data_IF_480895463401
#
_entry.id   IF_480895463401
#
_cell.length_a   1.000
_cell.length_b   1.000
_cell.length_c   1.000
_cell.angle_alpha   90.00
_cell.angle_beta   90.00
_cell.angle_gamma   90.00
#
_symmetry.space_group_name_H-M   'P 1'
#
loop_
_entity.id
_entity.type
_entity.pdbx_description
1 polymer ?
#
# COMPACT_ATOMS: atom_id res chain seq x y z
N UNK A 1 -34.21 -20.02 3.16
CA UNK A 1 -34.06 -18.64 4.24
C UNK A 1 -34.95 -18.92 5.14
N UNK A 2 -34.94 -19.32 6.84
CA UNK A 2 -36.12 -19.02 7.24
C UNK A 2 -36.62 -18.35 7.95
N UNK A 3 -37.72 -17.99 8.03
CA UNK A 3 -37.72 -16.64 9.04
C UNK A 3 -38.60 -16.83 10.54
N UNK A 4 -38.30 -18.26 10.72
CA UNK A 4 -38.76 -18.46 12.06
C UNK A 4 -38.55 -19.99 12.59
N UNK A 5 -38.10 -20.18 14.28
CA UNK A 5 -37.80 -21.53 14.80
C UNK A 5 -38.39 -21.81 15.85
N UNK A 6 -38.55 -23.06 16.05
CA UNK A 6 -39.08 -23.39 17.48
C UNK A 6 -38.01 -23.04 18.22
N UNK A 7 -38.88 -22.67 19.71
CA UNK A 7 -37.77 -22.87 20.92
C UNK A 7 -37.20 -23.88 21.29
N UNK A 8 -37.80 -25.14 20.77
CA UNK A 8 -37.44 -26.66 21.16
C UNK A 8 -36.05 -26.37 20.20
N UNK A 9 -35.51 -26.11 19.35
CA UNK A 9 -34.56 -26.15 18.10
C UNK A 9 -33.01 -25.35 19.18
N UNK A 10 -33.29 -25.29 20.15
CA UNK A 10 -31.89 -24.87 21.05
C UNK A 10 -31.27 -23.93 20.39
N UNK A 11 -31.48 -23.10 19.42
CA UNK A 11 -30.95 -22.05 18.74
C UNK A 11 -31.36 -20.63 19.08
N UNK A 12 -31.82 -20.38 19.83
CA UNK A 12 -32.28 -19.30 20.52
C UNK A 12 -31.51 -18.24 21.30
N UNK A 13 -30.29 -18.99 21.65
CA UNK A 13 -28.83 -18.19 22.56
C UNK A 13 -28.30 -18.01 21.39
N UNK A 14 -27.83 -18.29 20.53
CA UNK A 14 -26.52 -18.46 19.37
C UNK A 14 -27.48 -17.23 18.37
N UNK A 15 -28.90 -16.91 18.14
CA UNK A 15 -29.42 -16.10 17.48
C UNK A 15 -29.43 -14.65 18.38
N UNK A 16 -29.58 -15.03 19.52
CA UNK A 16 -29.58 -13.58 20.13
C UNK A 16 -28.24 -13.26 20.28
N UNK A 17 -27.18 -14.10 20.75
CA UNK A 17 -25.41 -13.63 20.54
C UNK A 17 -25.36 -12.84 19.20
N UNK A 18 -25.72 -13.18 17.76
CA UNK A 18 -25.58 -12.59 17.07
C UNK A 18 -26.05 -11.47 16.50
N UNK A 19 -27.58 -11.26 16.91
CA UNK A 19 -28.46 -10.53 17.01
C UNK A 19 -27.96 -8.51 17.86
N UNK A 20 -27.10 -9.05 18.92
CA UNK A 20 -26.34 -8.60 19.78
C UNK A 20 -24.70 -8.04 18.95
N UNK A 21 -24.30 -8.69 18.45
CA UNK A 21 -23.51 -8.74 17.38
C UNK A 21 -23.32 -7.88 16.06
N UNK A 22 -24.72 -7.76 15.55
CA UNK A 22 -25.41 -7.32 14.79
C UNK A 22 -25.64 -5.75 15.02
N UNK A 23 -26.62 -5.46 16.31
CA UNK A 23 -26.40 -3.89 16.65
C UNK A 23 -24.70 -3.14 16.61
N UNK A 24 -24.15 -4.12 17.46
CA UNK A 24 -22.47 -3.61 17.57
C UNK A 24 -22.07 -3.27 16.39
N UNK A 25 -21.87 -3.99 15.37
CA UNK A 25 -21.65 -3.79 13.76
C UNK A 25 -22.06 -2.50 13.58
N UNK A 26 -23.96 -2.45 13.77
CA UNK A 26 -24.23 -1.61 12.98
C UNK A 26 -23.99 -0.28 14.01
N UNK A 27 -24.00 -0.16 15.12
CA UNK A 27 -22.92 0.98 15.79
C UNK A 27 -21.80 1.37 15.26
N UNK A 28 -21.24 0.33 14.93
CA UNK A 28 -19.98 0.86 14.37
C UNK A 28 -19.54 1.41 13.08
N UNK A 29 -20.79 1.62 12.63
CA UNK A 29 -20.62 2.72 11.32
C UNK A 29 -20.34 4.25 11.82
N UNK A 30 -21.21 4.17 13.19
CA UNK A 30 -21.42 5.73 13.66
C UNK A 30 -19.71 6.75 13.55
N UNK A 31 -18.87 6.10 14.55
CA UNK A 31 -17.47 6.98 14.61
C UNK A 31 -16.98 6.92 13.27
N UNK A 32 -17.30 6.11 12.22
CA UNK A 32 -16.88 5.71 10.93
C UNK A 32 -17.17 6.72 10.08
N UNK A 33 -18.42 6.74 9.76
CA UNK A 33 -19.28 7.96 9.21
C UNK A 33 -18.96 9.43 9.81
N UNK A 34 -19.16 9.75 11.51
CA UNK A 34 -18.27 10.71 12.14
C UNK A 34 -16.75 10.85 11.84
N UNK A 35 -16.02 10.05 11.04
CA UNK A 35 -14.76 10.39 11.29
C UNK A 35 -14.59 11.16 9.70
N UNK A 36 -15.36 10.13 9.04
CA UNK A 36 -15.31 10.68 7.27
C UNK A 36 -15.91 12.17 7.27
N UNK A 37 -17.00 12.46 7.98
CA UNK A 37 -17.44 14.22 7.76
C UNK A 37 -16.38 14.99 8.42
N UNK A 38 -15.93 14.46 9.75
CA UNK A 38 -15.02 15.93 9.88
C UNK A 38 -13.73 15.84 8.84
N UNK A 39 -13.39 14.21 8.70
CA UNK A 39 -12.14 14.65 8.19
C UNK A 39 -12.46 15.25 6.08
N UNK A 40 -13.29 15.47 5.44
CA UNK A 40 -13.65 15.66 4.46
C UNK A 40 -13.84 17.51 4.57
N UNK A 41 -14.38 17.80 5.88
CA UNK A 41 -14.92 18.99 6.09
C UNK A 41 -13.54 20.08 6.93
N UNK A 42 -12.96 19.25 7.43
CA UNK A 42 -11.95 19.94 8.71
C UNK A 42 -10.86 18.99 8.88
N UNK A 43 -10.53 18.18 7.84
CA UNK A 43 -8.96 17.45 7.69
C UNK A 43 -8.31 18.05 7.52
N UNK A 44 -6.87 17.90 7.80
CA UNK A 44 -5.34 18.15 7.40
C UNK A 44 -5.37 18.12 5.97
N UNK A 45 -5.12 18.98 5.34
CA UNK A 45 -5.06 19.26 3.98
C UNK A 45 -3.74 18.52 3.32
N UNK A 46 -3.46 17.52 2.75
CA UNK A 46 -2.57 16.90 2.38
C UNK A 46 -1.83 17.92 1.03
N UNK A 47 -0.43 18.37 1.01
CA UNK A 47 0.08 18.61 -0.43
C UNK A 47 0.86 18.12 -0.41
N UNK A 48 1.42 16.21 -0.54
CA UNK A 48 2.02 15.98 -0.85
C UNK A 48 1.31 14.64 -2.01
N UNK A 49 2.43 14.42 -3.54
CA UNK A 49 1.27 13.37 -4.31
C UNK A 49 0.83 11.92 -3.36
N UNK A 50 2.28 11.49 -2.68
CA UNK A 50 1.77 9.94 -1.64
C UNK A 50 1.53 10.34 0.06
N UNK A 51 0.55 10.62 0.36
CA UNK A 51 0.66 10.58 2.15
C UNK A 51 0.97 9.57 2.55
N UNK A 52 0.64 8.46 2.21
CA UNK A 52 1.27 7.08 2.99
C UNK A 52 2.99 6.40 2.71
N UNK A 53 3.42 7.50 1.99
CA UNK A 53 4.64 7.17 1.30
C UNK A 53 5.55 6.21 0.35
N UNK A 54 5.07 5.43 0.41
CA UNK A 54 5.56 3.79 -0.57
C UNK A 54 4.23 3.49 -0.97
N UNK A 55 3.69 4.21 -1.96
CA UNK A 55 2.42 4.25 -2.99
C UNK A 55 3.19 3.52 -4.21
N UNK A 56 2.80 2.62 -4.94
CA UNK A 56 3.49 1.95 -5.49
C UNK A 56 2.19 1.67 -7.16
N UNK A 57 1.19 1.86 -7.22
CA UNK A 57 0.50 2.21 -8.43
C UNK A 57 0.56 3.70 -9.02
N UNK A 58 0.35 3.68 -10.26
CA UNK A 58 0.46 5.39 -10.79
C UNK A 58 -0.41 6.30 -10.30
N UNK A 59 -1.82 5.73 -9.11
CA UNK A 59 -2.32 6.79 -8.64
C UNK A 59 -1.84 7.94 -7.35
N UNK A 60 -0.38 6.77 -7.28
CA UNK A 60 0.42 7.71 -6.05
C UNK A 60 1.32 8.51 -6.81
N UNK A 61 1.04 8.74 -8.21
CA UNK A 61 2.14 9.35 -8.90
C UNK A 61 1.81 10.93 -9.13
N UNK A 62 0.49 10.78 -8.94
CA UNK A 62 -0.50 12.44 -9.29
C UNK A 62 -0.89 13.22 -7.95
N UNK A 63 -1.31 14.84 -8.32
CA UNK A 63 -1.53 15.30 -6.47
C UNK A 63 -2.31 14.49 -6.10
N UNK A 64 -2.53 15.31 -4.84
CA UNK A 64 -3.86 15.00 -3.93
C UNK A 64 -4.43 16.54 -3.03
N UNK A 65 -5.49 16.57 -4.15
CA UNK A 65 -6.50 16.03 -5.36
C UNK A 65 -5.64 15.82 -6.73
N UNK A 66 -6.54 14.87 -7.59
CA UNK A 66 -5.86 14.53 -8.89
C UNK A 66 -6.80 15.79 -9.22
N UNK A 67 -5.73 15.90 -10.10
CA UNK A 67 -6.23 16.84 -11.67
C UNK A 67 -7.80 16.17 -12.50
N UNK A 68 -8.79 17.14 -13.25
CA UNK A 68 -9.36 16.99 -13.91
C UNK A 68 -9.19 15.19 -14.85
N UNK A 69 -8.37 15.54 -15.33
CA UNK A 69 -7.70 15.09 -16.41
C UNK A 69 -6.73 13.68 -15.60
N UNK A 70 -6.69 13.18 -14.45
CA UNK A 70 -6.11 12.75 -13.58
C UNK A 70 -4.67 12.74 -13.08
N UNK A 71 -4.05 13.09 -14.45
CA UNK A 71 -2.18 13.17 -14.71
C UNK A 71 -2.28 14.47 -15.35
N UNK A 72 -0.80 15.52 -14.64
CA UNK A 72 0.08 15.95 -15.16
C UNK A 72 1.22 16.36 -16.06
N UNK A 73 1.83 14.76 -15.23
CA UNK A 73 2.87 14.42 -16.03
C UNK A 73 2.92 12.61 -15.70
N UNK A 74 3.10 12.21 -16.89
CA UNK A 74 2.92 10.42 -16.87
C UNK A 74 4.74 10.07 -16.36
N UNK A 75 4.74 9.16 -15.07
CA UNK A 75 6.30 8.73 -15.07
C UNK A 75 6.62 7.64 -15.72
N UNK A 76 7.38 7.29 -16.17
CA UNK A 76 7.90 5.89 -17.34
C UNK A 76 7.49 4.60 -16.09
N UNK A 77 7.00 3.88 -16.89
CA UNK A 77 6.59 2.33 -16.13
C UNK A 77 7.53 1.74 -16.57
N UNK A 78 7.80 0.91 -15.72
CA UNK A 78 9.29 -0.22 -16.38
C UNK A 78 8.98 -1.44 -15.21
N UNK A 79 7.73 -0.75 -14.22
CA UNK A 79 7.06 -2.71 -13.62
C UNK A 79 6.12 -1.94 -13.38
N UNK A 80 5.68 -3.35 -11.89
CA UNK A 80 4.48 -3.15 -11.98
C UNK A 80 4.21 -1.79 -10.35
N UNK A 81 5.18 -1.27 -9.96
CA UNK A 81 5.21 -0.29 -8.77
C UNK A 81 5.85 1.00 -9.27
N UNK A 82 5.46 1.71 -10.68
CA UNK A 82 5.44 2.77 -11.00
C UNK A 82 5.98 4.12 -10.19
N UNK A 83 4.55 4.66 -9.01
CA UNK A 83 5.20 5.63 -8.47
C UNK A 83 6.13 5.36 -7.30
N UNK A 84 6.40 3.92 -7.11
CA UNK A 84 7.64 3.56 -6.38
C UNK A 84 8.48 3.53 -6.73
N UNK A 85 8.81 3.61 -8.00
CA UNK A 85 10.36 3.40 -8.63
C UNK A 85 10.35 4.87 -8.79
N UNK A 86 10.04 6.06 -9.25
CA UNK A 86 9.80 7.54 -8.93
C UNK A 86 10.11 7.86 -7.93
N UNK A 87 9.52 7.92 -6.48
CA UNK A 87 10.24 8.07 -5.41
C UNK A 87 11.11 7.60 -4.98
N UNK A 88 11.77 6.60 -5.13
CA UNK A 88 12.71 6.07 -4.99
C UNK A 88 13.66 5.41 -5.72
N UNK A 89 14.52 6.44 -6.88
CA UNK A 89 15.15 5.73 -7.80
C UNK A 89 16.31 4.82 -6.90
N UNK A 90 16.43 5.01 -5.92
CA UNK A 90 18.11 4.35 -5.62
C UNK A 90 17.64 2.68 -5.24
N UNK A 91 16.26 2.52 -4.88
CA UNK A 91 15.60 1.31 -5.05
C UNK A 91 15.79 0.15 -6.19
N UNK A 92 15.56 0.93 -7.16
CA UNK A 92 15.42 -0.03 -8.39
C UNK A 92 15.65 -0.89 -8.17
N UNK A 93 17.12 -0.51 -8.37
CA UNK A 93 18.15 -2.11 -8.26
C UNK A 93 18.46 -3.08 -7.52
N UNK A 94 18.21 -2.60 -6.14
CA UNK A 94 17.60 -4.10 -5.33
C UNK A 94 16.27 -4.66 -5.72
N UNK A 95 15.91 -3.99 -5.53
CA UNK A 95 13.96 -4.62 -5.71
C UNK A 95 14.09 -5.33 -6.91
N UNK A 96 14.76 -5.44 -8.16
CA UNK A 96 14.94 -6.24 -9.81
C UNK A 96 15.99 -7.15 -8.72
N UNK A 97 17.02 -7.36 -8.31
CA UNK A 97 17.81 -7.92 -7.91
C UNK A 97 17.16 -8.94 -6.78
N UNK A 98 16.43 -8.35 -5.73
CA UNK A 98 15.96 -9.37 -4.79
C UNK A 98 14.31 -9.81 -5.56
N UNK A 99 13.70 -9.36 -6.62
CA UNK A 99 12.18 -9.72 -6.99
C UNK A 99 12.04 -11.17 -7.65
N UNK A 100 13.54 -12.43 -7.44
CA UNK A 100 12.95 -13.28 -8.10
C UNK A 100 14.11 -14.40 -6.85
N UNK A 101 13.21 -14.96 -5.93
CA UNK A 101 14.53 -16.21 -5.41
C UNK A 101 14.64 -17.67 -6.35
N UNK A 102 15.85 -17.81 -6.69
CA UNK A 102 16.50 -18.91 -7.11
C UNK A 102 18.00 -19.51 -7.42
N UNK A 103 18.32 -20.62 -7.81
CA UNK A 103 19.51 -21.05 -7.50
C UNK A 103 20.53 -20.36 -8.47
N UNK A 104 20.72 -18.76 -8.37
CA UNK A 104 21.43 -18.66 -9.64
C UNK A 104 22.10 -16.67 -8.55
N UNK A 105 20.78 -16.32 -7.46
CA UNK A 105 20.49 -14.73 -7.27
C UNK A 105 22.14 -14.55 -6.33
N UNK A 106 22.71 -15.44 -5.47
CA UNK A 106 24.05 -15.19 -5.03
C UNK A 106 24.94 -15.08 -5.73
N UNK A 107 25.53 -15.03 -6.73
CA UNK A 107 26.11 -14.67 -8.01
C UNK A 107 25.95 -13.09 -8.46
N UNK A 108 24.79 -12.66 -8.44
CA UNK A 108 24.63 -11.05 -8.74
C UNK A 108 24.63 -10.20 -7.62
N UNK A 109 24.37 -10.45 -6.67
CA UNK A 109 24.59 -9.78 -5.26
C UNK A 109 26.07 -9.69 -5.01
N UNK A 110 27.00 -10.37 -5.02
CA UNK A 110 28.38 -10.13 -5.08
C UNK A 110 28.81 -9.43 -5.89
N UNK A 111 28.60 -9.24 -6.93
CA UNK A 111 29.03 -8.54 -8.42
C UNK A 111 28.49 -6.93 -7.83
N UNK A 112 27.40 -6.70 -7.72
CA UNK A 112 26.89 -5.07 -7.35
C UNK A 112 27.00 -4.61 -5.86
N UNK A 113 27.47 -5.54 -4.82
CA UNK A 113 27.99 -5.07 -3.57
C UNK A 113 29.75 -5.01 -4.02
N UNK A 114 30.34 -5.04 -4.81
CA UNK A 114 31.53 -5.32 -4.98
C UNK A 114 31.86 -3.86 -6.53
N UNK A 115 31.03 -4.02 -7.00
CA UNK A 115 31.03 -2.70 -7.60
C UNK A 115 30.54 -0.89 -6.98
N UNK A 116 29.75 -1.50 -6.35
CA UNK A 116 29.70 -0.13 -4.97
C UNK A 116 30.29 0.78 -4.65
N UNK A 117 31.65 -0.33 -3.97
CA UNK A 117 32.13 0.01 -2.72
C UNK A 117 34.15 0.26 -3.35
N UNK A 118 33.57 0.57 -4.58
CA UNK A 118 34.54 1.35 -5.61
C UNK A 118 34.86 2.38 -5.82
N UNK A 119 35.83 3.04 -4.84
CA UNK A 119 35.41 4.65 -4.93
C UNK A 119 36.72 4.92 -6.40
N UNK A 120 36.10 5.99 -7.14
CA UNK A 120 37.05 6.15 -8.21
C UNK A 120 38.65 6.62 -8.05
N UNK A 121 39.13 6.39 -7.00
CA UNK A 121 40.90 6.53 -6.42
C UNK A 121 41.63 5.53 -6.83
N UNK A 122 41.15 3.93 -6.71
CA UNK A 122 42.24 3.12 -6.22
C UNK A 122 42.34 2.18 -7.72
N UNK A 123 43.54 3.12 -8.24
CA UNK A 123 43.99 2.22 -9.35
C UNK A 123 45.75 2.41 -8.64
N UNK A 124 45.99 0.88 -8.54
CA UNK A 124 47.76 0.95 -8.02
C UNK A 124 48.57 1.31 -9.09
N UNK A 125 49.43 2.35 -9.04
CA UNK A 125 50.48 2.26 -10.12
C UNK A 125 51.37 1.72 -9.84
N UNK A 126 51.45 0.25 -10.34
CA UNK A 126 52.89 0.31 -10.85
C UNK A 126 52.67 -1.27 -11.51
#
# INVERSE_FOLDING_TARGET
>A
RYADYLPSDGFTTLNTISTIGAFVLGASTLPFLWNVFKSYRYGQVVTVDDPWGYGNSLEWATSCPPPRHNFTELPRIRSERPAFELHYPHMVEKMRAEAHVGPGSDKHNVNVLEGADRTPGDHPRA
#
